data_IF_294416354413
#
_entry.id   IF_294416354413
#
_cell.length_a   1.000
_cell.length_b   1.000
_cell.length_c   1.000
_cell.angle_alpha   90.00
_cell.angle_beta   90.00
_cell.angle_gamma   90.00
#
_symmetry.space_group_name_H-M   'P 1'
#
loop_
_entity.id
_entity.type
_entity.pdbx_description
1 polymer ?
#
# COMPACT_ATOMS: atom_id res chain seq x y z
N UNK A 1 -11.66 -14.06 -26.32
CA UNK A 1 -11.78 -15.36 -27.04
C UNK A 1 -12.73 -14.16 -27.95
N UNK A 2 -11.93 -14.34 -29.43
CA UNK A 2 -12.37 -13.64 -30.56
C UNK A 2 -14.00 -13.59 -31.13
N UNK A 3 -14.61 -12.55 -30.68
CA UNK A 3 -16.46 -12.74 -30.71
C UNK A 3 -17.11 -13.60 -31.97
N UNK A 4 -16.37 -13.27 -32.83
CA UNK A 4 -16.64 -13.84 -33.96
C UNK A 4 -16.53 -15.72 -34.39
N UNK A 5 -16.51 -16.29 -33.23
CA UNK A 5 -16.74 -17.50 -33.15
C UNK A 5 -17.79 -18.07 -31.84
N UNK A 6 -18.41 -17.48 -31.76
CA UNK A 6 -19.78 -17.91 -31.00
C UNK A 6 -20.87 -17.43 -31.71
N UNK A 7 -21.50 -19.11 -31.16
CA UNK A 7 -22.62 -19.02 -31.84
C UNK A 7 -24.19 -17.97 -31.66
N UNK A 8 -24.06 -17.70 -32.73
CA UNK A 8 -25.79 -16.50 -32.17
C UNK A 8 -26.69 -16.92 -31.49
N UNK A 9 -27.05 -18.12 -31.36
CA UNK A 9 -27.99 -18.50 -30.22
C UNK A 9 -27.75 -19.06 -28.57
N UNK A 10 -26.10 -18.56 -28.82
CA UNK A 10 -25.84 -18.96 -27.36
C UNK A 10 -25.58 -17.01 -26.77
N UNK A 11 -25.76 -16.84 -25.99
CA UNK A 11 -25.89 -15.26 -25.29
C UNK A 11 -24.33 -15.55 -24.60
N UNK A 12 -24.01 -14.14 -24.26
CA UNK A 12 -22.42 -13.77 -23.96
C UNK A 12 -22.38 -14.34 -22.79
N UNK A 13 -23.17 -13.81 -21.74
CA UNK A 13 -23.41 -14.73 -20.38
C UNK A 13 -22.68 -16.10 -20.11
N UNK A 14 -23.44 -17.16 -21.14
CA UNK A 14 -23.08 -17.96 -21.07
C UNK A 14 -21.94 -18.62 -21.24
N UNK A 15 -21.63 -18.15 -22.45
CA UNK A 15 -20.27 -18.14 -22.90
C UNK A 15 -19.33 -17.54 -21.79
N UNK A 16 -19.39 -16.99 -21.09
CA UNK A 16 -18.45 -16.17 -19.99
C UNK A 16 -18.85 -17.06 -18.63
N UNK A 17 -19.59 -17.98 -18.59
CA UNK A 17 -20.21 -19.12 -17.74
C UNK A 17 -18.77 -20.40 -18.11
N UNK A 18 -19.42 -20.78 -19.56
CA UNK A 18 -18.34 -21.95 -19.87
C UNK A 18 -16.90 -21.26 -19.52
N UNK A 19 -16.41 -20.28 -20.13
CA UNK A 19 -15.01 -19.93 -20.07
C UNK A 19 -14.68 -19.64 -18.85
N UNK A 20 -15.01 -19.77 -17.79
CA UNK A 20 -14.82 -19.38 -16.29
C UNK A 20 -15.23 -21.10 -15.92
N UNK A 21 -15.58 -21.82 -15.86
CA UNK A 21 -16.01 -22.98 -15.77
C UNK A 21 -14.86 -24.14 -16.14
N UNK A 22 -14.48 -23.67 -17.90
CA UNK A 22 -13.23 -24.65 -17.98
C UNK A 22 -11.62 -23.96 -17.36
N UNK A 23 -11.62 -22.57 -17.21
CA UNK A 23 -10.83 -22.06 -16.57
C UNK A 23 -10.68 -22.84 -15.24
N UNK A 24 -11.61 -22.90 -14.33
CA UNK A 24 -11.61 -23.55 -13.21
C UNK A 24 -11.36 -24.33 -12.96
N UNK A 25 -11.71 -25.77 -14.04
CA UNK A 25 -11.44 -26.78 -13.89
C UNK A 25 -9.99 -27.06 -14.12
N UNK A 26 -10.11 -26.68 -15.28
CA UNK A 26 -8.57 -26.48 -15.40
C UNK A 26 -6.85 -26.53 -14.38
N UNK A 27 -7.61 -25.31 -13.67
CA UNK A 27 -6.74 -24.70 -12.39
C UNK A 27 -6.66 -26.19 -11.62
N UNK A 28 -8.15 -26.57 -11.27
CA UNK A 28 -7.85 -27.36 -10.46
C UNK A 28 -7.91 -28.69 -10.94
N UNK A 29 -7.56 -29.23 -11.81
CA UNK A 29 -7.01 -30.43 -12.68
C UNK A 29 -5.39 -30.03 -12.87
N UNK A 30 -4.54 -29.15 -13.03
CA UNK A 30 -3.50 -28.92 -13.44
C UNK A 30 -2.69 -27.74 -12.56
N UNK A 31 -2.58 -27.64 -11.63
CA UNK A 31 -2.10 -26.36 -10.78
C UNK A 31 -0.60 -25.97 -11.86
N UNK A 32 -1.03 -24.80 -12.70
CA UNK A 32 0.37 -24.54 -14.06
C UNK A 32 1.82 -24.72 -13.29
N UNK A 33 3.01 -25.52 -13.92
CA UNK A 33 4.24 -25.15 -13.47
C UNK A 33 4.71 -23.50 -13.75
N UNK A 34 4.23 -22.80 -14.37
CA UNK A 34 4.30 -21.88 -14.55
C UNK A 34 4.25 -20.49 -13.16
N UNK A 35 3.09 -20.97 -12.75
CA UNK A 35 3.19 -20.34 -11.32
C UNK A 35 3.83 -20.60 -10.13
N UNK A 36 4.81 -21.70 -10.42
CA UNK A 36 6.21 -21.96 -9.76
C UNK A 36 7.36 -21.27 -9.99
N UNK A 37 7.42 -20.58 -11.45
CA UNK A 37 8.61 -19.90 -12.00
C UNK A 37 8.77 -18.46 -12.10
N UNK A 38 8.28 -17.81 -11.04
CA UNK A 38 8.62 -16.52 -11.19
C UNK A 38 9.36 -15.82 -9.96
N UNK A 39 9.71 -16.20 -9.03
CA UNK A 39 10.18 -16.18 -7.62
C UNK A 39 11.80 -16.77 -7.87
N UNK A 40 12.38 -17.34 -8.73
CA UNK A 40 13.65 -17.91 -9.02
C UNK A 40 13.94 -17.31 -9.90
N UNK A 41 14.72 -16.17 -9.93
CA UNK A 41 15.41 -16.19 -11.59
C UNK A 41 15.76 -14.73 -11.02
N UNK A 42 16.50 -13.54 -10.36
CA UNK A 42 17.59 -12.63 -10.56
C UNK A 42 18.44 -12.24 -8.98
N UNK A 43 18.89 -13.81 -8.88
CA UNK A 43 20.69 -13.08 -8.46
C UNK A 43 22.00 -13.01 -9.39
N UNK A 44 21.59 -12.01 -9.62
CA UNK A 44 23.07 -11.30 -10.52
C UNK A 44 23.92 -10.62 -9.49
N UNK A 45 24.90 -11.61 -9.01
CA UNK A 45 26.15 -10.74 -8.46
C UNK A 45 26.40 -9.38 -8.45
N UNK A 46 26.49 -8.74 -6.97
CA UNK A 46 27.16 -7.81 -7.15
C UNK A 46 28.44 -8.13 -5.13
N UNK A 47 29.31 -8.42 -5.55
CA UNK A 47 30.44 -8.74 -4.61
C UNK A 47 30.83 -7.38 -4.04
N UNK A 48 30.44 -7.61 -2.75
CA UNK A 48 31.25 -6.07 -1.30
C UNK A 48 31.81 -7.09 -0.06
N UNK A 49 32.47 -6.23 0.06
CA UNK A 49 34.25 -6.91 0.86
C UNK A 49 33.39 -7.21 2.27
N UNK A 50 34.38 -8.40 2.52
CA UNK A 50 34.29 -8.56 3.85
C UNK A 50 35.11 -7.63 5.01
N UNK A 51 34.65 -7.15 5.83
CA UNK A 51 35.70 -6.60 6.91
C UNK A 51 35.32 -7.48 8.12
N UNK A 52 36.15 -7.56 9.28
CA UNK A 52 35.69 -8.34 10.25
C UNK A 52 35.55 -7.42 11.56
N UNK A 53 34.71 -8.23 12.26
CA UNK A 53 34.15 -7.49 13.76
C UNK A 53 34.19 -8.94 14.60
N UNK A 54 35.69 -9.12 15.09
CA UNK A 54 35.82 -10.10 16.39
C UNK A 54 35.11 -9.90 17.42
N UNK A 55 33.81 -10.08 18.02
CA UNK A 55 33.62 -10.04 19.41
C UNK A 55 33.01 -11.69 19.55
N UNK A 56 34.18 -12.11 20.59
CA UNK A 56 33.94 -12.81 21.42
C UNK A 56 32.94 -13.47 22.48
N UNK A 57 32.02 -14.10 22.36
CA UNK A 57 31.12 -13.99 23.67
C UNK A 57 29.48 -14.92 23.83
N UNK A 58 29.62 -15.92 24.74
CA UNK A 58 28.49 -16.79 24.80
C UNK A 58 27.98 -17.13 23.82
N UNK A 59 28.40 -18.73 23.37
CA UNK A 59 27.78 -20.25 23.01
C UNK A 59 26.34 -20.19 24.09
N UNK A 60 25.12 -19.85 23.67
CA UNK A 60 23.84 -20.88 24.03
C UNK A 60 23.27 -21.37 22.29
N UNK A 61 23.68 -22.82 22.70
CA UNK A 61 23.17 -23.70 21.70
C UNK A 61 21.79 -23.65 21.47
N UNK A 62 21.38 -23.01 20.28
CA UNK A 62 20.14 -23.34 19.42
C UNK A 62 20.17 -24.24 18.77
N UNK A 63 19.46 -25.71 18.76
CA UNK A 63 19.52 -26.78 17.55
C UNK A 63 18.44 -25.81 16.54
N UNK A 64 19.50 -25.62 15.05
CA UNK A 64 19.12 -24.87 14.45
C UNK A 64 18.39 -26.70 13.62
N UNK A 65 17.12 -27.47 14.30
CA UNK A 65 16.08 -28.13 13.60
C UNK A 65 15.35 -27.01 12.49
N UNK A 66 16.37 -26.48 11.05
CA UNK A 66 15.64 -27.02 9.88
C UNK A 66 14.78 -28.48 9.83
N UNK A 67 13.78 -28.22 10.45
CA UNK A 67 12.74 -29.18 9.64
C UNK A 67 12.65 -28.68 8.45
N UNK A 68 13.29 -30.00 7.49
CA UNK A 68 12.66 -29.67 6.16
C UNK A 68 11.41 -30.06 6.37
N UNK A 69 10.63 -28.61 5.71
CA UNK A 69 9.01 -28.83 5.12
C UNK A 69 8.90 -29.86 4.39
N UNK A 70 8.93 -30.91 4.63
CA UNK A 70 8.77 -32.21 3.39
C UNK A 70 7.62 -31.21 3.04
N UNK A 71 8.24 -31.81 1.48
CA UNK A 71 7.65 -31.34 0.38
C UNK A 71 7.46 -32.76 0.11
N UNK A 72 5.83 -32.75 0.92
CA UNK A 72 4.79 -33.56 0.50
C UNK A 72 4.54 -33.34 -0.82
N UNK A 73 5.12 -34.35 -2.03
CA UNK A 73 4.84 -34.08 -3.23
C UNK A 73 3.52 -33.91 -2.90
N UNK A 74 2.22 -33.38 -3.46
CA UNK A 74 1.11 -33.60 -3.92
C UNK A 74 1.10 -34.27 -4.99
N UNK A 75 1.62 -35.26 -4.72
CA UNK A 75 1.21 -36.55 -6.25
C UNK A 75 -0.11 -36.39 -6.44
N UNK A 76 -0.95 -35.46 -7.50
CA UNK A 76 -2.12 -35.74 -8.10
C UNK A 76 -3.44 -36.40 -7.29
N UNK A 77 -3.48 -36.20 -6.00
CA UNK A 77 -4.78 -36.17 -5.65
C UNK A 77 -5.90 -34.90 -6.01
N UNK A 78 -6.69 -35.51 -6.96
CA UNK A 78 -7.66 -34.23 -7.83
C UNK A 78 -8.14 -33.53 -6.84
N UNK A 79 -8.09 -31.91 -7.28
CA UNK A 79 -8.31 -30.86 -6.41
C UNK A 79 -9.82 -30.74 -6.67
N UNK A 80 -10.63 -31.28 -7.82
CA UNK A 80 -12.13 -32.07 -7.88
C UNK A 80 -12.15 -33.51 -7.53
N UNK A 81 -13.24 -33.83 -6.91
CA UNK A 81 -13.65 -35.49 -6.63
C UNK A 81 -14.07 -35.97 -7.60
N UNK A 82 -13.41 -36.98 -7.52
CA UNK A 82 -13.88 -38.22 -8.81
C UNK A 82 -15.53 -38.19 -8.80
N UNK A 83 -16.20 -38.21 -8.01
CA UNK A 83 -17.82 -38.25 -7.88
C UNK A 83 -18.17 -37.09 -8.28
N UNK A 84 -17.36 -35.43 -8.70
CA UNK A 84 -17.92 -34.51 -8.99
C UNK A 84 -17.45 -34.44 -10.49
N UNK A 85 -16.46 -34.71 -11.06
CA UNK A 85 -15.87 -35.14 -12.13
C UNK A 85 -17.32 -35.96 -12.98
N UNK A 86 -17.39 -37.00 -12.73
CA UNK A 86 -17.86 -38.20 -12.95
C UNK A 86 -19.59 -37.48 -12.93
N UNK A 87 -20.06 -36.62 -12.09
CA UNK A 87 -21.54 -35.74 -12.50
C UNK A 87 -21.45 -34.53 -13.49
N UNK A 88 -20.16 -33.68 -13.70
CA UNK A 88 -20.04 -33.11 -14.62
C UNK A 88 -20.24 -33.95 -15.75
N UNK A 89 -19.57 -35.36 -16.25
CA UNK A 89 -19.82 -36.27 -17.17
C UNK A 89 -20.60 -36.49 -17.92
N UNK A 90 -21.57 -37.06 -16.72
CA UNK A 90 -23.03 -37.32 -16.27
C UNK A 90 -24.20 -36.20 -17.32
N UNK A 91 -23.76 -34.90 -16.87
CA UNK A 91 -24.60 -33.77 -17.40
C UNK A 91 -24.10 -33.89 -18.76
N UNK A 92 -22.84 -33.77 -19.02
CA UNK A 92 -22.53 -33.67 -20.55
C UNK A 92 -22.75 -34.22 -21.56
N UNK A 93 -22.87 -35.61 -21.14
CA UNK A 93 -23.80 -37.09 -21.60
C UNK A 93 -25.10 -36.79 -22.26
N UNK A 94 -25.69 -36.44 -20.86
CA UNK A 94 -27.27 -36.16 -21.09
C UNK A 94 -27.51 -35.59 -21.91
N UNK A 95 -26.60 -33.63 -21.87
CA UNK A 95 -27.19 -32.83 -23.36
C UNK A 95 -26.98 -33.28 -24.65
N UNK A 96 -25.98 -34.32 -24.80
CA UNK A 96 -24.98 -34.80 -26.17
C UNK A 96 -26.18 -35.90 -26.89
N UNK A 97 -26.63 -36.74 -25.90
CA UNK A 97 -27.35 -37.70 -25.94
C UNK A 97 -28.76 -37.54 -26.34
N UNK A 98 -29.41 -35.84 -26.03
CA UNK A 98 -30.51 -35.26 -26.64
C UNK A 98 -30.35 -34.85 -28.10
N UNK A 99 -31.45 -35.11 -28.57
CA UNK A 99 -31.75 -35.14 -30.37
C UNK A 99 -32.02 -33.46 -30.53
N UNK A 100 -32.60 -32.70 -30.08
CA UNK A 100 -33.17 -31.57 -30.55
C UNK A 100 -32.33 -30.79 -29.16
N UNK A 101 -31.79 -29.50 -29.61
CA UNK A 101 -30.75 -28.29 -28.36
C UNK A 101 -32.25 -27.64 -27.53
N UNK A 102 -31.93 -27.96 -26.97
CA UNK A 102 -32.86 -27.44 -25.46
C UNK A 102 -31.83 -26.21 -24.52
N UNK A 103 -32.13 -24.93 -25.42
CA UNK A 103 -31.63 -23.99 -24.52
C UNK A 103 -31.76 -23.89 -23.08
N UNK A 104 -32.51 -24.20 -22.43
CA UNK A 104 -32.86 -23.81 -21.01
C UNK A 104 -32.00 -24.89 -19.96
N UNK A 105 -32.01 -26.71 -20.50
CA UNK A 105 -31.56 -27.65 -20.29
C UNK A 105 -30.01 -27.55 -20.12
N UNK A 106 -29.51 -26.84 -21.56
CA UNK A 106 -28.01 -26.35 -21.28
C UNK A 106 -27.53 -25.22 -20.72
N UNK A 107 -28.36 -24.47 -20.28
CA UNK A 107 -27.83 -22.98 -19.74
C UNK A 107 -28.12 -23.41 -17.89
N UNK A 108 -28.84 -24.55 -17.49
CA UNK A 108 -29.24 -25.23 -16.40
C UNK A 108 -28.25 -26.12 -16.11
N UNK A 109 -27.33 -26.70 -17.20
CA UNK A 109 -26.26 -27.40 -17.11
C UNK A 109 -25.01 -27.09 -17.25
N UNK A 110 -24.48 -25.96 -18.24
CA UNK A 110 -23.69 -25.05 -17.63
C UNK A 110 -23.77 -23.74 -16.01
N UNK A 111 -24.87 -23.12 -15.93
CA UNK A 111 -24.76 -23.42 -14.20
C UNK A 111 -24.86 -24.17 -12.92
N UNK A 112 -25.14 -25.42 -13.41
CA UNK A 112 -24.49 -26.38 -12.43
C UNK A 112 -23.01 -26.46 -12.11
N UNK A 113 -22.70 -26.62 -13.18
CA UNK A 113 -20.97 -27.15 -13.66
C UNK A 113 -20.15 -25.77 -13.62
N UNK A 114 -20.71 -24.90 -13.58
CA UNK A 114 -20.19 -23.49 -12.92
C UNK A 114 -20.51 -23.64 -11.28
N UNK A 115 -21.75 -23.62 -10.94
CA UNK A 115 -21.59 -23.56 -9.14
C UNK A 115 -20.55 -24.84 -8.73
N UNK A 116 -20.48 -25.79 -9.16
CA UNK A 116 -19.55 -27.07 -8.92
C UNK A 116 -18.07 -26.27 -8.67
N UNK A 117 -17.87 -26.00 -9.79
CA UNK A 117 -16.52 -25.27 -9.90
C UNK A 117 -16.05 -24.27 -9.34
N UNK A 118 -16.81 -23.08 -8.70
CA UNK A 118 -17.01 -22.12 -8.23
C UNK A 118 -16.48 -22.79 -6.19
N UNK A 119 -17.47 -23.37 -6.12
CA UNK A 119 -17.80 -23.75 -4.75
C UNK A 119 -16.19 -24.56 -4.48
N UNK A 120 -15.69 -25.28 -5.26
CA UNK A 120 -14.00 -26.20 -5.34
C UNK A 120 -13.30 -25.09 -4.91
N UNK A 121 -13.20 -23.83 -6.33
CA UNK A 121 -12.53 -22.97 -5.98
C UNK A 121 -11.90 -22.25 -4.81
N UNK A 122 -13.85 -22.05 -4.12
CA UNK A 122 -13.58 -21.59 -3.04
C UNK A 122 -13.62 -22.49 -1.99
N UNK A 123 -13.44 -23.10 -1.54
CA UNK A 123 -13.08 -24.55 -1.10
C UNK A 123 -11.07 -24.45 -0.73
N UNK A 124 -10.79 -24.66 -2.07
CA UNK A 124 -9.13 -24.22 -2.44
C UNK A 124 -8.67 -22.93 -1.92
N UNK A 125 -9.10 -21.49 -1.86
CA UNK A 125 -8.73 -20.43 -1.84
C UNK A 125 -8.70 -19.98 -0.28
N UNK A 126 -10.09 -20.10 -0.10
CA UNK A 126 -10.80 -19.59 1.65
C UNK A 126 -10.32 -20.45 2.54
N UNK A 127 -10.81 -22.05 2.22
CA UNK A 127 -10.28 -22.95 3.55
C UNK A 127 -8.72 -23.47 3.83
N UNK A 128 -8.47 -23.87 2.60
CA UNK A 128 -6.70 -24.75 2.12
C UNK A 128 -6.23 -23.28 2.35
N UNK A 129 -5.80 -22.36 1.32
CA UNK A 129 -4.99 -21.23 1.20
C UNK A 129 -4.85 -20.18 2.80
N UNK A 130 -6.13 -20.21 3.17
CA UNK A 130 -6.12 -19.30 4.21
C UNK A 130 -6.18 -17.85 4.27
N UNK A 131 -7.46 -17.22 3.03
CA UNK A 131 -7.46 -16.14 2.26
C UNK A 131 -8.10 -15.00 3.50
N UNK A 132 -8.53 -15.65 4.37
CA UNK A 132 -8.73 -14.42 5.52
C UNK A 132 -7.68 -13.95 5.75
N UNK A 133 -6.63 -14.95 6.50
CA UNK A 133 -5.48 -14.79 6.93
C UNK A 133 -4.59 -13.56 6.45
N UNK A 134 -4.41 -13.97 4.68
CA UNK A 134 -3.71 -12.77 3.78
C UNK A 134 -5.00 -11.20 3.80
N UNK A 135 -6.36 -11.62 3.97
CA UNK A 135 -7.23 -10.58 3.38
C UNK A 135 -6.67 -9.42 4.96
N UNK A 136 -6.43 -10.26 6.26
CA UNK A 136 -6.52 -9.46 7.37
C UNK A 136 -5.00 -8.98 7.39
N UNK A 137 -3.89 -9.53 6.70
CA UNK A 137 -2.38 -8.92 6.30
C UNK A 137 -3.08 -7.70 5.63
N UNK A 138 -3.71 -7.83 4.45
CA UNK A 138 -3.56 -6.82 3.98
C UNK A 138 -3.99 -5.04 4.78
N UNK A 139 -5.41 -5.66 5.14
CA UNK A 139 -5.60 -4.63 6.21
C UNK A 139 -4.86 -4.28 7.38
N UNK A 140 -3.88 -4.68 7.70
CA UNK A 140 -2.96 -4.92 8.96
C UNK A 140 -1.71 -3.66 8.41
N UNK A 141 -0.92 -3.76 7.45
CA UNK A 141 -0.24 -3.13 6.54
C UNK A 141 -0.61 -2.51 5.47
N UNK A 142 -1.37 -2.76 4.71
CA UNK A 142 -1.62 -1.95 3.65
C UNK A 142 -2.98 -1.21 4.15
N UNK A 143 -4.33 -1.33 4.87
CA UNK A 143 -4.93 0.07 5.74
C UNK A 143 -4.45 0.86 6.92
N UNK A 144 -3.38 0.25 7.45
CA UNK A 144 -2.32 0.93 8.37
C UNK A 144 -3.28 0.63 10.01
N UNK A 145 -3.79 -0.92 10.03
CA UNK A 145 -4.49 -1.16 11.08
C UNK A 145 -3.88 -1.49 11.61
N UNK A 146 -2.31 -2.53 12.15
CA UNK A 146 -1.62 -2.09 13.02
C UNK A 146 -0.41 -0.61 13.18
N UNK A 147 -1.53 -0.02 13.82
CA UNK A 147 -0.82 1.57 14.22
C UNK A 147 0.20 1.55 15.01
N UNK A 148 0.36 0.73 15.41
CA UNK A 148 1.64 0.86 16.66
C UNK A 148 2.84 0.57 16.15
N UNK A 149 2.73 -0.34 14.61
CA UNK A 149 3.95 -0.52 13.58
C UNK A 149 4.08 0.27 12.94
N UNK A 150 3.13 0.76 12.79
CA UNK A 150 3.42 2.50 11.64
C UNK A 150 3.77 3.51 12.18
N UNK A 151 3.51 3.56 13.65
CA UNK A 151 4.01 4.81 14.02
C UNK A 151 5.71 4.31 14.70
N UNK A 152 6.00 3.25 15.38
CA UNK A 152 7.64 3.21 15.67
C UNK A 152 8.03 3.30 14.26
N UNK A 153 7.32 2.43 13.08
CA UNK A 153 8.20 2.69 11.85
C UNK A 153 8.69 4.78 10.85
N UNK A 154 7.43 5.11 11.16
CA UNK A 154 7.33 6.54 11.34
C UNK A 154 8.34 7.43 12.11
N UNK A 155 8.53 6.99 13.41
CA UNK A 155 9.51 7.39 14.66
C UNK A 155 10.73 7.21 13.87
N UNK A 156 10.87 5.76 13.39
CA UNK A 156 12.48 5.38 13.37
C UNK A 156 12.98 6.41 12.28
N UNK A 157 12.11 6.38 11.35
CA UNK A 157 12.67 7.10 10.19
C UNK A 157 12.36 8.64 9.65
N UNK A 158 11.62 8.97 10.63
CA UNK A 158 11.67 10.63 10.76
C UNK A 158 13.00 11.28 10.41
N UNK A 159 14.22 10.94 10.61
CA UNK A 159 15.47 12.05 10.62
C UNK A 159 15.63 12.00 8.96
N UNK A 160 15.38 10.43 8.29
CA UNK A 160 15.89 10.31 6.92
C UNK A 160 14.61 11.07 6.30
N UNK A 161 13.25 10.64 6.55
CA UNK A 161 12.38 11.59 5.42
C UNK A 161 11.88 13.03 5.85
N UNK A 162 12.83 13.72 6.98
CA UNK A 162 12.82 14.90 6.77
C UNK A 162 13.42 15.75 5.22
N UNK A 163 14.60 14.79 4.69
CA UNK A 163 15.35 15.32 3.91
C UNK A 163 14.92 14.73 2.90
N UNK A 164 15.01 15.08 1.28
CA UNK A 164 14.52 14.83 -0.14
C UNK A 164 15.13 13.15 -0.19
N UNK A 165 13.95 12.11 -0.44
CA UNK A 165 15.04 10.77 -0.25
C UNK A 165 15.73 10.65 -1.58
N UNK A 166 17.10 9.76 -1.31
CA UNK A 166 17.99 9.37 -1.72
C UNK A 166 17.56 8.66 -2.94
N UNK A 167 17.72 8.93 -4.02
CA UNK A 167 17.16 8.11 -5.79
C UNK A 167 17.58 6.54 -5.42
N UNK A 168 18.64 6.36 -5.08
CA UNK A 168 19.51 5.01 -5.41
C UNK A 168 19.87 4.37 -3.64
N UNK A 169 20.01 5.29 -2.53
CA UNK A 169 19.78 4.38 -1.17
C UNK A 169 18.56 4.32 -0.61
N UNK A 170 17.35 5.20 -0.95
CA UNK A 170 16.12 5.16 0.14
C UNK A 170 15.17 4.17 0.53
N UNK A 171 15.22 3.00 -0.64
CA UNK A 171 14.64 1.92 -0.46
C UNK A 171 15.23 1.03 1.18
N UNK A 172 16.66 1.27 0.85
CA UNK A 172 17.69 0.05 1.77
C UNK A 172 17.75 0.74 2.99
N UNK A 173 17.69 2.34 3.08
CA UNK A 173 17.62 3.20 3.91
C UNK A 173 16.81 3.13 4.92
N UNK A 174 15.43 2.95 4.16
CA UNK A 174 13.78 2.68 4.77
C UNK A 174 13.44 1.28 5.32
N UNK A 175 14.09 -0.04 4.85
CA UNK A 175 14.06 -0.93 5.37
C UNK A 175 14.61 -1.31 6.58
N UNK A 176 15.37 -1.28 7.00
CA UNK A 176 16.35 -0.84 8.19
C UNK A 176 15.50 -0.66 9.54
N UNK A 177 14.51 0.95 9.35
CA UNK A 177 13.93 1.13 10.53
C UNK A 177 12.12 0.44 9.95
N UNK A 178 11.94 -0.28 9.05
CA UNK A 178 10.62 -0.71 8.93
C UNK A 178 10.94 -2.69 9.37
N UNK A 179 12.10 -2.98 9.54
CA UNK A 179 12.33 -3.76 10.15
C UNK A 179 12.52 -4.40 11.63
N UNK A 180 13.07 -2.72 11.97
CA UNK A 180 13.01 -2.59 13.09
C UNK A 180 11.68 -2.08 13.76
N UNK A 181 10.99 -1.40 13.25
CA UNK A 181 9.40 -1.45 14.00
C UNK A 181 8.93 -3.03 13.73
N UNK A 182 9.12 -3.81 12.86
CA UNK A 182 8.41 -5.13 13.06
C UNK A 182 8.98 -5.89 14.06
N UNK A 183 10.39 -6.00 14.35
CA UNK A 183 11.39 -6.63 15.58
C UNK A 183 10.23 -5.96 16.77
N UNK A 184 10.19 -4.82 17.31
CA UNK A 184 9.63 -4.12 18.08
C UNK A 184 8.27 -4.21 18.84
N UNK A 185 7.43 -4.15 17.50
CA UNK A 185 5.88 -4.44 17.35
C UNK A 185 5.18 -5.43 17.08
N UNK A 186 5.87 -6.11 16.04
CA UNK A 186 4.91 -7.34 15.53
C UNK A 186 5.26 -8.42 16.72
N UNK A 187 4.37 -9.04 16.68
CA UNK A 187 4.60 -10.60 17.83
C UNK A 187 5.43 -11.72 16.72
N UNK A 188 6.11 -12.58 17.47
CA UNK A 188 6.97 -13.53 16.76
C UNK A 188 6.34 -14.30 16.13
N UNK A 189 4.07 -14.20 15.96
CA UNK A 189 3.82 -15.24 15.45
C UNK A 189 2.92 -15.00 13.96
N UNK A 190 3.50 -13.11 13.77
CA UNK A 190 2.92 -13.06 12.46
C UNK A 190 3.70 -13.85 11.31
N UNK A 191 3.26 -14.75 11.21
CA UNK A 191 3.34 -15.61 9.57
C UNK A 191 3.42 -14.82 8.86
N UNK A 192 2.74 -13.73 7.76
CA UNK A 192 2.53 -13.17 7.06
C UNK A 192 3.27 -12.08 7.01
N UNK A 193 3.69 -11.61 7.79
CA UNK A 193 4.85 -10.59 7.83
C UNK A 193 6.18 -10.47 6.65
N UNK A 194 6.55 -11.72 6.71
CA UNK A 194 7.55 -12.30 5.86
C UNK A 194 7.07 -11.59 4.01
N UNK A 195 5.73 -11.67 3.73
CA UNK A 195 5.43 -11.47 2.32
C UNK A 195 5.26 -10.07 2.42
N UNK A 196 5.43 -9.23 3.24
CA UNK A 196 5.58 -7.90 3.07
C UNK A 196 6.59 -7.08 2.97
N UNK A 197 7.25 -6.17 1.93
CA UNK A 197 8.21 -5.45 1.70
C UNK A 197 7.57 -4.17 1.17
N UNK A 198 8.55 -2.77 1.71
CA UNK A 198 8.86 -2.35 1.28
C UNK A 198 9.61 -1.69 0.13
N UNK A 199 8.51 -0.90 -0.67
CA UNK A 199 9.20 -0.49 -2.43
C UNK A 199 9.04 0.93 -2.03
N UNK A 200 10.26 1.33 -3.14
CA UNK A 200 10.27 3.06 -3.51
C UNK A 200 10.70 3.31 -5.03
N UNK A 201 9.73 3.50 -5.79
CA UNK A 201 9.49 3.98 -7.33
C UNK A 201 10.48 4.64 -7.20
N UNK A 202 11.38 4.50 -7.99
CA UNK A 202 12.86 4.97 -8.24
C UNK A 202 12.44 6.46 -9.35
N UNK A 203 11.87 7.18 -8.65
CA UNK A 203 12.23 8.68 -9.62
C UNK A 203 12.96 8.61 -10.28
N UNK A 204 13.24 8.14 -11.44
CA UNK A 204 14.12 8.91 -12.50
C UNK A 204 14.61 7.96 -13.76
N UNK A 205 13.73 7.23 -14.24
CA UNK A 205 14.52 6.30 -15.56
C UNK A 205 13.45 6.70 -16.71
N UNK A 206 13.37 7.39 -17.05
CA UNK A 206 12.58 7.81 -18.25
C UNK A 206 13.12 6.79 -19.12
N UNK A 207 12.41 5.56 -19.37
CA UNK A 207 12.64 4.68 -20.54
C UNK A 207 12.36 5.55 -21.72
N UNK A 208 13.20 6.04 -22.34
CA UNK A 208 13.08 6.42 -24.11
C UNK A 208 12.44 5.01 -24.32
N UNK A 209 10.67 5.44 -24.73
CA UNK A 209 11.10 4.17 -25.59
C UNK A 209 11.43 4.24 -26.58
N UNK A 210 12.07 3.38 -27.33
CA UNK A 210 13.05 3.13 -28.32
C UNK A 210 11.72 2.82 -29.34
N UNK A 211 11.41 3.58 -30.36
CA UNK A 211 10.81 3.81 -31.27
C UNK A 211 10.50 4.80 -31.92
N UNK A 212 11.90 5.09 -33.39
CA UNK A 212 11.95 6.25 -34.14
C UNK A 212 10.84 7.27 -34.54
N UNK A 213 11.49 8.26 -35.19
CA UNK A 213 11.41 8.52 -36.59
C UNK A 213 9.66 9.21 -36.89
N UNK A 214 9.63 10.63 -37.29
CA UNK A 214 10.00 11.65 -37.94
C UNK A 214 10.12 13.06 -37.71
N UNK A 215 10.74 13.89 -37.38
CA UNK A 215 10.45 15.65 -37.83
C UNK A 215 9.62 16.45 -37.85
N UNK A 216 9.99 17.16 -36.86
CA UNK A 216 9.55 18.73 -36.89
C UNK A 216 10.66 20.13 -36.24
N UNK A 217 10.81 20.57 -37.98
CA UNK A 217 11.86 21.42 -37.40
C UNK A 217 11.52 23.00 -36.46
N UNK A 218 11.82 23.75 -35.56
CA UNK A 218 11.24 25.12 -34.95
C UNK A 218 11.77 25.56 -35.85
N UNK A 219 11.30 27.01 -36.51
CA UNK A 219 11.88 27.95 -36.92
C UNK A 219 11.89 28.99 -36.12
N UNK A 220 13.27 29.40 -35.96
CA UNK A 220 14.33 30.61 -35.38
C UNK A 220 12.89 31.82 -35.92
N UNK A 221 12.55 32.47 -35.33
CA UNK A 221 12.73 34.13 -34.76
C UNK A 221 13.06 34.60 -33.70
N UNK A 222 13.61 35.68 -33.91
CA UNK A 222 14.44 36.11 -32.30
C UNK A 222 13.77 37.28 -32.18
N UNK A 223 13.69 37.45 -30.35
CA UNK A 223 13.57 38.83 -29.70
C UNK A 223 14.36 38.06 -28.55
N UNK A 224 15.35 39.12 -28.07
CA UNK A 224 16.22 38.57 -27.11
C UNK A 224 15.45 39.90 -26.08
N UNK A 225 14.70 39.21 -24.78
CA UNK A 225 14.15 40.34 -23.53
C UNK A 225 13.04 38.83 -23.05
N UNK A 226 13.67 38.28 -21.72
CA UNK A 226 12.42 37.64 -21.11
C UNK A 226 13.28 36.82 -19.90
N UNK A 227 14.10 36.92 -19.44
CA UNK A 227 15.03 35.76 -18.79
C UNK A 227 14.56 35.55 -17.40
N UNK A 228 13.10 34.98 -17.13
CA UNK A 228 12.75 34.90 -15.90
C UNK A 228 11.19 34.09 -16.07
N UNK A 229 11.53 32.97 -16.95
CA UNK A 229 10.58 31.70 -16.69
C UNK A 229 11.11 30.65 -17.18
N UNK A 230 12.23 29.88 -15.94
CA UNK A 230 12.36 28.32 -16.32
C UNK A 230 12.44 28.09 -14.63
N UNK A 231 12.23 28.93 -13.15
CA UNK A 231 12.48 28.04 -12.13
C UNK A 231 10.60 27.83 -11.24
N UNK A 232 10.07 27.46 -12.27
CA UNK A 232 8.79 27.93 -11.85
C UNK A 232 8.66 26.20 -11.51
N UNK A 233 9.45 24.97 -12.24
CA UNK A 233 8.94 23.77 -11.74
C UNK A 233 9.77 22.79 -11.07
N UNK A 234 10.38 23.36 -10.25
CA UNK A 234 10.99 22.72 -9.04
C UNK A 234 10.23 23.07 -7.56
N UNK A 235 8.98 23.91 -7.42
CA UNK A 235 8.35 24.55 -6.11
C UNK A 235 7.62 24.00 -5.57
N UNK A 236 7.49 22.05 -6.02
CA UNK A 236 6.23 21.32 -5.08
C UNK A 236 7.19 19.98 -5.38
N UNK A 237 8.32 19.76 -4.98
CA UNK A 237 8.49 18.79 -4.00
C UNK A 237 9.51 18.75 -2.90
N UNK A 238 8.82 18.94 -1.83
CA UNK A 238 8.91 19.27 -0.69
C UNK A 238 8.70 18.02 0.32
N UNK A 239 8.52 17.00 -0.71
CA UNK A 239 7.99 15.87 -0.11
C UNK A 239 7.92 14.15 -0.87
N UNK A 240 9.50 13.92 -1.31
CA UNK A 240 9.66 13.15 -2.31
C UNK A 240 9.33 11.35 -1.73
N UNK A 241 8.57 11.35 -0.73
CA UNK A 241 8.47 10.41 0.31
C UNK A 241 6.62 9.75 -0.34
N UNK A 242 5.96 10.48 -1.11
CA UNK A 242 4.71 10.02 -1.68
C UNK A 242 4.90 9.08 -2.69
N UNK A 243 6.06 8.31 -3.16
CA UNK A 243 5.82 7.34 -3.84
C UNK A 243 5.96 5.90 -3.11
N UNK A 244 6.42 6.09 -1.25
CA UNK A 244 6.85 4.76 -0.43
C UNK A 244 5.30 3.98 -0.57
N UNK A 245 5.65 2.51 -1.12
CA UNK A 245 4.97 1.35 -1.10
C UNK A 245 4.88 0.70 -0.79
N UNK A 246 3.86 -0.63 -0.49
CA UNK A 246 4.29 -1.76 0.02
C UNK A 246 3.87 -3.20 -1.36
N UNK A 247 4.98 -3.88 -1.45
CA UNK A 247 4.95 -4.82 -1.98
C UNK A 247 4.29 -6.48 -0.99
N UNK A 248 3.41 -7.31 -1.89
CA UNK A 248 3.11 -8.42 -1.08
C UNK A 248 3.09 -9.59 -2.00
N UNK A 249 3.66 -10.77 -1.55
CA UNK A 249 3.92 -11.49 -2.42
C UNK A 249 3.07 -12.58 -1.95
N UNK A 250 2.51 -12.94 -2.91
CA UNK A 250 0.86 -14.28 -3.28
C UNK A 250 2.02 -15.25 -3.82
N UNK A 251 1.43 -16.24 -3.24
CA UNK A 251 1.65 -17.45 -4.04
C UNK A 251 0.22 -18.58 -4.35
N UNK A 252 0.09 -19.25 -5.37
CA UNK A 252 -0.70 -20.14 -5.67
C UNK A 252 -1.25 -20.92 -4.50
N UNK A 253 -2.65 -20.74 -4.41
CA UNK A 253 -3.57 -20.50 -5.45
C UNK A 253 -4.12 -19.36 -5.40
N UNK A 254 -4.07 -18.23 -4.51
CA UNK A 254 -4.06 -17.06 -4.12
C UNK A 254 -3.79 -15.48 -5.13
N UNK A 255 -3.33 -16.30 -6.12
CA UNK A 255 -2.89 -14.90 -7.16
C UNK A 255 -4.43 -15.19 -7.75
N UNK A 256 -5.36 -16.77 -8.29
CA UNK A 256 -6.37 -16.24 -8.64
C UNK A 256 -7.68 -14.86 -8.08
N UNK A 257 -7.37 -14.41 -6.98
CA UNK A 257 -7.89 -13.90 -6.05
C UNK A 257 -6.99 -12.14 -5.93
N UNK A 258 -6.21 -12.31 -5.16
CA UNK A 258 -5.76 -11.07 -5.30
C UNK A 258 -4.96 -11.31 -6.51
N UNK A 259 -5.25 -10.22 -7.80
CA UNK A 259 -4.58 -10.07 -9.17
C UNK A 259 -3.90 -8.51 -9.09
N UNK A 260 -3.15 -8.19 -10.25
CA UNK A 260 -1.72 -7.07 -9.73
C UNK A 260 -2.48 -5.98 -9.99
N UNK A 261 -4.12 -5.63 -10.45
CA UNK A 261 -5.17 -4.47 -10.47
C UNK A 261 -5.37 -4.38 -8.79
N UNK A 262 -5.74 -5.39 -8.09
CA UNK A 262 -6.27 -5.55 -6.94
C UNK A 262 -5.41 -5.08 -5.87
N UNK A 263 -4.24 -5.25 -5.61
CA UNK A 263 -2.80 -5.37 -4.75
C UNK A 263 -2.28 -3.66 -5.37
N UNK A 264 -2.52 -3.24 -6.57
CA UNK A 264 -2.23 -1.58 -7.36
C UNK A 264 -3.51 -0.65 -6.57
N UNK A 265 -4.61 -1.11 -6.20
CA UNK A 265 -5.91 -0.58 -5.37
C UNK A 265 -5.42 -0.56 -4.07
N UNK A 266 -4.99 -1.67 -3.34
CA UNK A 266 -4.65 -1.65 -1.84
C UNK A 266 -3.37 -0.64 -1.77
N UNK A 267 -2.27 -0.18 -2.87
CA UNK A 267 -1.04 -0.01 -2.80
C UNK A 267 -1.23 1.61 -3.06
N UNK A 268 -2.57 2.13 -3.46
CA UNK A 268 -3.13 3.41 -3.63
C UNK A 268 -3.71 4.15 -2.40
N UNK A 269 -4.09 3.12 -1.61
CA UNK A 269 -5.02 3.51 -0.59
C UNK A 269 -3.91 3.69 0.70
N UNK A 270 -2.78 2.88 0.62
CA UNK A 270 -1.68 2.95 1.56
C UNK A 270 -0.88 4.05 1.58
N UNK A 271 -0.40 4.20 -0.06
CA UNK A 271 0.11 5.82 0.07
C UNK A 271 -0.64 6.66 0.41
N UNK A 272 -2.16 7.07 0.57
CA UNK A 272 -2.87 7.90 0.97
C UNK A 272 -2.40 7.77 2.43
N UNK A 273 -3.12 6.40 3.24
CA UNK A 273 -2.70 6.41 4.51
C UNK A 273 -1.65 6.84 5.37
N UNK A 274 -0.59 6.60 4.78
CA UNK A 274 0.34 6.67 5.07
C UNK A 274 1.02 8.08 5.23
N UNK A 275 0.74 8.70 4.03
CA UNK A 275 1.19 10.65 3.80
C UNK A 275 -0.07 11.44 5.28
N UNK A 276 -1.16 10.75 5.38
CA UNK A 276 -1.85 11.55 6.53
C UNK A 276 -1.45 11.03 7.56
N UNK A 277 -0.68 9.84 7.74
CA UNK A 277 -0.67 9.47 9.30
C UNK A 277 0.86 10.21 9.47
N UNK A 278 1.47 10.14 8.88
CA UNK A 278 3.07 10.65 8.62
C UNK A 278 2.74 12.49 8.95
N UNK A 279 2.03 12.98 7.88
CA UNK A 279 1.18 14.48 8.43
C UNK A 279 0.57 14.30 10.14
N UNK A 280 -0.12 13.60 10.65
CA UNK A 280 -0.60 13.30 11.45
C UNK A 280 0.92 13.74 12.69
N UNK A 281 1.65 12.48 12.65
CA UNK A 281 2.88 12.88 13.63
C UNK A 281 3.79 13.96 13.64
N UNK A 282 3.80 14.37 12.49
CA UNK A 282 5.08 15.69 12.43
C UNK A 282 4.27 16.78 13.10
N UNK A 283 2.51 16.68 13.32
CA UNK A 283 1.84 18.07 13.40
C UNK A 283 2.24 17.55 15.41
N UNK A 284 2.22 16.68 15.80
CA UNK A 284 2.24 16.13 16.93
C UNK A 284 3.63 16.42 17.53
N UNK A 285 4.63 15.60 16.56
CA UNK A 285 6.30 15.96 17.12
C UNK A 285 6.47 17.30 17.57
N UNK A 286 6.29 17.84 16.12
CA UNK A 286 6.57 19.51 16.25
C UNK A 286 6.29 20.58 17.41
N UNK A 287 4.82 19.99 17.94
CA UNK A 287 4.04 20.58 19.37
C UNK A 287 4.93 19.92 20.11
N UNK A 288 5.44 18.88 20.48
CA UNK A 288 5.97 18.48 21.80
C UNK A 288 7.13 19.08 21.75
N UNK A 289 7.82 19.11 20.68
CA UNK A 289 9.31 20.34 20.96
C UNK A 289 9.28 21.55 20.97
N UNK A 290 7.91 22.35 20.25
CA UNK A 290 7.32 23.36 21.17
C UNK A 290 7.43 23.81 22.62
N UNK A 291 6.38 22.51 22.96
CA UNK A 291 6.06 23.13 24.10
C UNK A 291 7.39 22.49 25.25
N UNK A 292 8.15 21.52 24.99
CA UNK A 292 9.77 21.66 25.96
C UNK A 292 9.97 22.44 25.66
N UNK A 293 10.63 23.32 24.80
CA UNK A 293 11.08 24.70 24.38
C UNK A 293 10.15 26.04 25.45
N UNK A 294 9.26 26.03 25.23
CA UNK A 294 8.53 27.53 25.98
C UNK A 294 8.42 27.08 27.53
N UNK A 295 8.18 25.60 27.65
CA UNK A 295 8.57 25.71 29.21
C UNK A 295 10.23 25.56 29.80
N UNK A 296 10.89 25.24 28.91
CA UNK A 296 12.65 25.73 29.25
C UNK A 296 12.89 27.05 29.38
N UNK A 297 12.44 27.98 28.15
CA UNK A 297 12.71 29.41 28.43
C UNK A 297 11.96 30.10 29.83
N UNK A 298 10.64 29.61 29.76
CA UNK A 298 9.91 29.82 31.15
C UNK A 298 10.15 29.53 32.47
N UNK A 299 10.97 28.46 32.29
CA UNK A 299 11.97 27.96 33.57
C UNK A 299 13.10 29.52 34.20
N UNK A 300 13.48 29.34 32.55
CA UNK A 300 15.02 30.38 32.36
C UNK A 300 14.34 32.01 32.50
N UNK A 301 13.50 32.59 32.03
CA UNK A 301 13.37 33.70 32.06
C UNK A 301 12.73 34.08 34.00
N UNK A 302 12.16 33.17 34.76
CA UNK A 302 11.88 32.85 36.45
C UNK A 302 13.41 32.91 37.07
N UNK A 303 14.27 32.74 36.17
CA UNK A 303 15.24 32.61 37.02
C UNK A 303 16.12 34.03 36.58
N UNK A 304 16.13 34.29 35.46
CA UNK A 304 17.33 35.57 34.81
C UNK A 304 15.89 36.70 35.17
N UNK A 305 16.63 37.33 36.02
CA UNK A 305 15.93 39.04 36.38
C UNK A 305 16.32 39.17 34.49
N UNK A 306 15.25 39.36 33.57
CA UNK A 306 16.35 40.16 32.32
C UNK A 306 14.38 41.02 31.68
N UNK A 307 14.41 41.28 30.51
CA UNK A 307 13.85 42.33 30.26
C UNK A 307 12.39 41.69 29.31
N UNK A 308 11.23 42.23 29.56
CA UNK A 308 10.46 41.53 29.75
C UNK A 308 9.23 41.97 28.32
N UNK A 309 9.71 42.70 27.15
CA UNK A 309 9.23 43.08 26.32
C UNK A 309 9.67 42.23 24.88
N UNK A 310 10.64 41.77 24.85
CA UNK A 310 11.16 40.73 23.71
C UNK A 310 10.18 39.14 23.79
N UNK A 311 9.94 38.60 24.91
CA UNK A 311 9.60 37.74 25.68
C UNK A 311 7.97 37.83 25.47
N UNK A 312 7.13 38.90 25.19
CA UNK A 312 5.88 39.04 25.07
C UNK A 312 5.52 38.93 23.72
N UNK A 313 6.35 39.41 23.39
CA UNK A 313 5.51 39.74 21.83
C UNK A 313 5.95 38.07 20.72
N UNK A 314 7.40 37.58 21.17
CA UNK A 314 7.24 35.93 20.96
C UNK A 314 6.16 35.00 21.40
N UNK A 315 5.90 35.42 22.84
CA UNK A 315 4.82 34.97 23.05
C UNK A 315 3.16 34.66 22.50
N UNK A 316 3.38 36.50 21.91
CA UNK A 316 1.86 36.65 21.32
C UNK A 316 1.72 36.20 20.19
N UNK A 317 3.06 35.94 19.14
CA UNK A 317 3.09 35.41 17.76
C UNK A 317 3.13 34.18 17.87
N UNK A 318 3.60 33.22 18.88
CA UNK A 318 2.95 31.86 19.63
C UNK A 318 1.75 31.78 19.58
N UNK A 319 1.20 32.24 20.36
CA UNK A 319 -0.12 32.02 20.73
C UNK A 319 -1.54 31.99 19.41
N UNK A 320 -1.05 32.47 18.29
CA UNK A 320 -1.62 33.16 17.02
C UNK A 320 -1.01 31.48 16.25
N UNK A 321 -0.02 30.94 16.27
CA UNK A 321 0.65 29.91 15.76
C UNK A 321 -0.35 28.90 16.36
N UNK A 322 -0.26 28.37 17.24
CA UNK A 322 -0.76 27.54 18.15
C UNK A 322 -2.58 27.64 17.83
N UNK A 323 -3.19 28.51 17.82
CA UNK A 323 -4.27 28.42 17.38
C UNK A 323 -4.60 27.53 16.13
N UNK A 324 -3.96 27.95 15.11
CA UNK A 324 -3.82 27.30 13.07
C UNK A 324 -3.52 26.01 13.77
N UNK A 325 -2.47 26.11 14.61
CA UNK A 325 -2.01 24.24 14.63
C UNK A 325 -3.08 23.56 15.44
N UNK A 326 -3.77 23.99 15.97
CA UNK A 326 -5.06 23.26 16.84
C UNK A 326 -6.01 22.91 15.71
N UNK A 327 -6.07 24.02 14.89
CA UNK A 327 -7.25 23.36 13.66
C UNK A 327 -6.22 22.50 12.69
N UNK A 328 -5.56 22.76 12.41
CA UNK A 328 -4.92 21.73 11.48
C UNK A 328 -4.76 20.29 11.71
N UNK A 329 -4.50 20.20 13.15
CA UNK A 329 -4.06 18.79 13.98
C UNK A 329 -5.79 18.12 14.27
N UNK A 330 -6.94 19.46 14.64
CA UNK A 330 -7.85 18.52 14.45
C UNK A 330 -8.63 18.39 13.92
N UNK A 331 -8.11 18.65 12.47
CA UNK A 331 -8.95 18.63 10.87
C UNK A 331 -8.22 17.30 10.21
N UNK A 332 -7.04 16.86 10.85
CA UNK A 332 -6.27 15.41 10.24
C UNK A 332 -6.66 14.99 10.99
N UNK A 333 -6.60 14.27 12.49
CA UNK A 333 -7.28 14.00 13.33
C UNK A 333 -8.28 13.53 13.00
N UNK A 334 -9.14 14.06 12.80
CA UNK A 334 -10.85 13.97 12.56
C UNK A 334 -11.16 12.88 11.11
N UNK A 335 -10.37 13.66 9.81
CA UNK A 335 -9.71 13.13 8.68
C UNK A 335 -9.75 11.47 8.91
N UNK A 336 -7.95 10.96 9.59
CA UNK A 336 -8.08 10.00 10.15
C UNK A 336 -8.57 9.05 10.71
N UNK A 337 -9.80 9.54 11.32
CA UNK A 337 -10.48 8.83 12.45
C UNK A 337 -11.64 8.71 11.53
N UNK A 338 -12.57 9.29 10.45
CA UNK A 338 -13.60 9.08 9.94
C UNK A 338 -12.97 7.92 9.06
N UNK A 339 -11.38 8.09 8.35
CA UNK A 339 -11.50 6.87 7.13
C UNK A 339 -11.18 5.29 8.36
N UNK A 340 -10.23 5.86 9.18
CA UNK A 340 -10.73 4.21 9.84
C UNK A 340 -11.64 3.73 10.23
N UNK A 341 -11.78 4.49 10.73
CA UNK A 341 -13.34 3.99 12.24
C UNK A 341 -14.56 4.02 11.20
N UNK A 342 -14.67 4.69 10.57
CA UNK A 342 -16.81 4.96 9.68
C UNK A 342 -16.47 4.20 8.28
N UNK A 343 -14.90 3.89 8.03
CA UNK A 343 -14.90 3.57 6.51
C UNK A 343 -14.07 2.21 6.67
N UNK A 344 -12.69 2.14 6.68
CA UNK A 344 -11.97 1.08 7.02
C UNK A 344 -12.73 -0.40 8.11
N UNK A 345 -12.68 0.06 8.89
CA UNK A 345 -13.30 -0.85 10.01
C UNK A 345 -14.70 -1.54 9.53
N UNK A 346 -15.48 -0.28 9.70
CA UNK A 346 -17.17 -0.27 8.97
C UNK A 346 -16.76 -1.83 7.46
N UNK A 347 -16.09 -1.80 6.36
CA UNK A 347 -16.43 -1.79 5.14
C UNK A 347 -15.95 -3.18 5.70
N UNK A 348 -14.45 -3.24 6.44
CA UNK A 348 -13.94 -4.60 6.96
C UNK A 348 -15.01 -5.45 7.21
N UNK A 349 -15.64 -5.51 8.31
CA UNK A 349 -16.92 -6.32 8.92
C UNK A 349 -17.78 -6.75 8.35
N UNK A 350 -18.41 -5.53 7.03
CA UNK A 350 -19.34 -6.62 5.90
C UNK A 350 -19.03 -7.63 4.94
N UNK A 351 -17.53 -7.30 4.72
CA UNK A 351 -16.54 -8.21 4.28
C UNK A 351 -16.66 -9.43 4.69
N UNK A 352 -16.37 -9.24 6.02
CA UNK A 352 -15.66 -10.71 6.63
C UNK A 352 -16.89 -11.24 7.05
N UNK A 353 -18.27 -10.40 7.18
CA UNK A 353 -19.39 -11.45 7.12
C UNK A 353 -19.48 -12.11 6.13
N UNK A 354 -19.58 -11.14 5.05
CA UNK A 354 -19.58 -12.00 3.67
C UNK A 354 -18.74 -12.97 3.11
N UNK A 355 -17.56 -13.02 3.67
CA UNK A 355 -16.95 -14.08 3.53
C UNK A 355 -17.10 -15.68 4.22
N UNK A 356 -17.75 -14.99 5.45
CA UNK A 356 -18.36 -16.04 6.26
C UNK A 356 -19.22 -16.97 5.94
N UNK A 357 -20.56 -16.20 5.10
CA UNK A 357 -21.89 -16.55 4.33
C UNK A 357 -21.53 -17.10 3.14
N UNK A 358 -20.51 -16.72 2.32
CA UNK A 358 -20.35 -17.10 0.88
C UNK A 358 -20.05 -18.30 0.53
N UNK A 359 -20.20 -19.27 -0.54
CA UNK A 359 -19.50 -20.35 -0.48
C UNK A 359 -18.97 -20.45 -2.12
N UNK A 360 -19.51 -19.39 -3.10
CA UNK A 360 -19.16 -19.20 -4.39
C UNK A 360 -17.92 -18.22 -4.36
N UNK A 361 -17.00 -18.55 -4.92
CA UNK A 361 -16.01 -17.93 -5.57
C UNK A 361 -16.15 -16.61 -6.22
N UNK A 362 -17.17 -16.49 -7.17
CA UNK A 362 -17.36 -15.61 -7.74
C UNK A 362 -17.91 -14.57 -7.58
N UNK A 363 -18.63 -14.64 -6.57
CA UNK A 363 -19.52 -14.27 -5.97
C UNK A 363 -18.80 -13.37 -4.93
N UNK A 364 -17.24 -13.80 -4.17
CA UNK A 364 -16.47 -13.61 -3.72
C UNK A 364 -15.86 -12.19 -3.60
N UNK A 365 -15.13 -12.78 -4.91
CA UNK A 365 -14.20 -11.29 -5.97
C UNK A 365 -15.12 -10.58 -6.43
N UNK A 366 -16.23 -10.74 -6.30
CA UNK A 366 -16.76 -9.39 -7.09
C UNK A 366 -16.94 -8.46 -5.84
N UNK A 367 -17.53 -9.46 -4.59
CA UNK A 367 -17.62 -8.46 -3.34
C UNK A 367 -16.49 -7.62 -3.08
N UNK A 368 -15.14 -8.50 -3.30
CA UNK A 368 -14.01 -7.86 -2.97
C UNK A 368 -13.51 -6.83 -3.96
N UNK A 369 -13.93 -6.82 -4.85
CA UNK A 369 -13.80 -5.60 -5.81
C UNK A 369 -14.95 -4.19 -5.70
N UNK A 370 -15.79 -4.59 -5.03
CA UNK A 370 -16.98 -3.28 -4.44
C UNK A 370 -16.28 -3.14 -3.19
N UNK A 371 -16.11 -4.04 -2.35
CA UNK A 371 -15.19 -3.16 -1.10
C UNK A 371 -14.21 -2.51 -1.25
N UNK A 372 -13.34 -2.62 -2.04
CA UNK A 372 -12.08 -2.01 -2.48
C UNK A 372 -12.82 -0.72 -3.44
N UNK A 373 -13.65 -0.25 -4.21
CA UNK A 373 -14.18 0.49 -4.83
C UNK A 373 -14.92 1.84 -3.80
N UNK A 374 -15.73 0.71 -2.67
CA UNK A 374 -16.10 1.37 -1.58
C UNK A 374 -15.35 1.76 -1.11
N UNK A 375 -13.96 1.83 -0.30
CA UNK A 375 -12.66 2.07 -0.06
C UNK A 375 -12.42 3.47 -0.69
N UNK A 376 -12.04 2.81 -1.91
CA UNK A 376 -11.35 4.34 -2.25
C UNK A 376 -12.36 5.32 -2.61
N UNK A 377 -13.53 5.19 -3.17
CA UNK A 377 -14.61 6.11 -3.19
C UNK A 377 -14.92 7.04 -1.59
N UNK A 378 -15.42 6.11 -0.45
CA UNK A 378 -15.53 6.56 0.82
C UNK A 378 -14.23 7.75 1.44
N UNK A 379 -13.09 7.08 1.09
CA UNK A 379 -12.07 7.57 1.58
C UNK A 379 -11.52 9.17 0.61
N UNK A 380 -12.44 9.62 0.00
CA UNK A 380 -12.00 10.95 -1.19
C UNK A 380 -10.94 10.60 -2.25
N UNK A 381 -10.55 9.54 -2.74
CA UNK A 381 -9.50 9.13 -3.39
C UNK A 381 -10.15 8.98 -5.03
N UNK A 382 -10.80 8.67 -5.16
CA UNK A 382 -12.27 8.94 -6.48
C UNK A 382 -12.11 10.42 -7.23
N UNK A 383 -12.79 11.31 -6.00
CA UNK A 383 -13.19 12.86 -6.36
C UNK A 383 -11.81 13.61 -6.68
N UNK A 384 -10.53 13.48 -8.10
CA UNK A 384 -9.86 14.34 -7.46
C UNK A 384 -9.70 15.96 -7.70
N UNK A 385 -11.09 16.64 -7.28
CA UNK A 385 -10.83 17.99 -6.65
C UNK A 385 -10.69 17.55 -4.82
N UNK A 386 -11.51 16.84 -4.66
CA UNK A 386 -11.09 16.76 -3.02
C UNK A 386 -9.90 16.15 -2.72
N UNK A 387 -9.61 15.28 -3.32
CA UNK A 387 -8.69 14.80 -3.14
C UNK A 387 -6.67 15.35 -3.27
N UNK A 388 -6.68 16.45 -4.40
CA UNK A 388 -6.01 17.55 -4.62
C UNK A 388 -6.01 18.64 -3.41
N UNK A 389 -7.10 18.60 -2.52
CA UNK A 389 -7.24 19.91 -1.71
C UNK A 389 -6.68 19.65 -0.14
N UNK A 390 -7.24 17.99 -0.14
CA UNK A 390 -6.25 17.50 1.10
C UNK A 390 -5.39 17.30 0.88
N UNK A 391 -4.70 16.53 -0.14
CA UNK A 391 -2.47 16.67 -0.42
C UNK A 391 -2.27 18.07 -0.35
N UNK A 392 -3.04 19.01 -0.78
CA UNK A 392 -3.00 20.51 -0.71
C UNK A 392 -2.60 21.01 1.24
N UNK A 393 -3.79 20.49 1.62
CA UNK A 393 -3.76 20.63 3.09
C UNK A 393 -2.44 20.09 3.81
N UNK A 394 -2.67 18.70 4.01
CA UNK A 394 -1.26 18.11 3.98
C UNK A 394 0.07 18.64 4.15
N UNK A 395 0.64 19.09 2.53
CA UNK A 395 1.75 19.90 2.89
C UNK A 395 1.58 21.23 3.40
N UNK A 396 0.22 21.98 3.02
CA UNK A 396 0.63 22.97 4.46
C UNK A 396 0.62 22.95 5.53
N UNK A 397 0.17 22.08 6.16
CA UNK A 397 1.11 21.26 7.54
C UNK A 397 1.93 20.79 7.72
N UNK A 398 2.96 20.17 6.69
CA UNK A 398 4.18 20.04 6.67
C UNK A 398 5.06 20.92 6.52
N UNK A 399 4.85 21.87 5.88
CA UNK A 399 5.52 23.66 5.72
C UNK A 399 5.31 24.31 6.64
N UNK A 400 4.29 24.13 7.42
CA UNK A 400 4.02 24.69 8.67
C UNK A 400 4.81 24.44 9.78
N UNK A 401 5.23 22.66 10.15
CA UNK A 401 5.86 21.84 10.89
C UNK A 401 7.21 22.48 10.56
N UNK A 402 8.09 22.57 9.46
CA UNK A 402 9.07 22.84 9.07
C UNK A 402 9.68 24.20 9.15
N UNK A 403 8.63 25.29 9.25
CA UNK A 403 8.45 26.52 8.92
C UNK A 403 8.61 26.99 10.65
N UNK A 404 7.98 26.42 11.31
CA UNK A 404 8.35 26.44 12.85
C UNK A 404 9.42 26.14 13.62
N UNK A 405 9.98 25.22 13.05
CA UNK A 405 11.01 24.68 13.94
C UNK A 405 12.15 25.31 13.19
N UNK A 406 12.10 25.75 11.87
CA UNK A 406 13.44 26.61 11.75
C UNK A 406 13.95 28.13 12.16
N UNK A 407 12.39 29.00 12.52
CA UNK A 407 11.95 30.13 13.05
C UNK A 407 12.69 29.93 14.73
N UNK A 408 12.81 28.93 15.21
CA UNK A 408 13.63 28.50 16.48
C UNK A 408 15.04 28.69 15.99
N UNK A 409 15.69 27.88 14.95
CA UNK A 409 16.82 27.65 14.78
C UNK A 409 17.39 29.42 14.17
N UNK A 410 16.88 29.98 13.51
CA UNK A 410 17.32 31.04 13.19
C UNK A 410 17.23 32.41 14.29
N UNK A 411 16.78 32.24 15.43
CA UNK A 411 17.54 33.05 16.82
C UNK A 411 18.43 33.40 16.97
N UNK A 412 19.38 33.42 16.12
CA UNK A 412 20.52 33.73 16.71
C UNK A 412 21.12 35.08 17.24
N UNK A 413 21.49 35.00 18.21
CA UNK A 413 21.32 36.42 19.25
C UNK A 413 22.48 37.60 18.30
N UNK A 414 23.28 37.04 17.39
CA UNK A 414 24.33 37.84 16.78
C UNK A 414 23.56 38.85 15.45
N UNK A 415 22.60 38.22 15.17
CA UNK A 415 22.15 39.16 14.08
C UNK A 415 20.94 40.39 14.23
N UNK A 416 20.68 40.46 15.79
CA UNK A 416 20.45 41.62 16.49
C UNK A 416 21.01 42.78 16.87
N UNK A 417 22.47 42.37 17.04
CA UNK A 417 23.63 43.47 17.33
C UNK A 417 23.23 44.16 16.30
N UNK A 418 24.03 43.62 14.83
CA UNK A 418 23.93 44.29 13.65
C UNK A 418 22.75 45.41 13.37
N UNK A 419 21.48 45.22 13.83
CA UNK A 419 20.77 46.28 14.09
C UNK A 419 20.58 47.16 14.96
N UNK A 420 21.25 47.32 15.84
CA UNK A 420 20.90 48.40 16.88
C UNK A 420 22.37 49.51 16.41
N UNK A 421 22.96 49.12 15.69
CA UNK A 421 24.66 49.70 15.58
C UNK A 421 24.43 50.90 13.94
N UNK A 422 23.05 51.13 13.75
CA UNK A 422 23.27 52.24 12.54
C UNK A 422 21.92 53.17 12.88
#
# INVERSE_FOLDING_TARGET
>A
MSEDMLPDYIHMRVAESILFAGKAIRVLRNPSNAFWCQGAGNQSHSNMPRLPLNVKGNARNFPLQKEPFVATKLTGEELLLQSEADKIEAMLLDLKESSEFHKRSFESAVDSIRAIAASHLWQLVVVRADLNGHLKALKDYFLLAKGDFFQCFLEESRHLMRLPPRQSTAEADLMIPFQLAATKTTSEEDRYFSRVSLRMPSFGVKVKSAQGDLKEKPIIDGNPGGALSSNLSLDMSLDGWDGVSLEYYIDWPLQLFFTQEVLSKYCRVFQYLLRLKRTQMELEKSWASLMHQDHADFANIRNAQFDGSISLQRRQRFRRMWRVREHMAFLIRNLQFYIQVDVIESQWNILQDHIQDSHDFTELVGFHQEYLSALISQSFLDIGSVSRILDGIMKLCLQFCWSTENQDSSSDPSELEHLTEV
#
